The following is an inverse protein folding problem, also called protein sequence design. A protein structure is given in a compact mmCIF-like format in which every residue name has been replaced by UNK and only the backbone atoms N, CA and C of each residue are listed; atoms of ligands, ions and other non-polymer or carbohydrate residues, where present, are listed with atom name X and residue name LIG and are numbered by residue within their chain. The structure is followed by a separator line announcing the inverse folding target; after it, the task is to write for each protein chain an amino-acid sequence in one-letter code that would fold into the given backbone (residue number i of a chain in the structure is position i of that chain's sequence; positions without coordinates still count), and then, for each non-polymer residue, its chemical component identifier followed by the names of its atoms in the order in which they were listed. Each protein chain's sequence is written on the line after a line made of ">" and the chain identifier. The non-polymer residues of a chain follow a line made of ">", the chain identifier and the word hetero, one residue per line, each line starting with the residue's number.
data_IF_893705873120
#
_entry.id   IF_893705873120
#
_cell.length_a   1.000
_cell.length_b   1.000
_cell.length_c   1.000
_cell.angle_alpha   90.00
_cell.angle_beta   90.00
_cell.angle_gamma   90.00
#
_symmetry.space_group_name_H-M   'P 1'
#
loop_
_entity.id
_entity.type
_entity.pdbx_description
1 polymer ?
#
# COMPACT_ATOMS: atom_id res chain seq x y z
N UNK A 1 -16.94 -3.88 -1.00
CA UNK A 1 -15.29 -3.62 -0.60
C UNK A 1 -14.71 -2.43 -1.28
N UNK A 2 -14.40 -2.43 -2.62
CA UNK A 2 -13.93 -1.46 -3.13
C UNK A 2 -14.86 -0.11 -3.20
N UNK A 3 -16.18 -0.06 -3.10
CA UNK A 3 -16.76 1.10 -3.70
C UNK A 3 -16.57 2.66 -2.39
N UNK A 4 -15.84 2.21 -1.15
CA UNK A 4 -15.76 3.23 -0.11
C UNK A 4 -14.31 4.04 -1.38
N UNK A 5 -13.72 2.83 -1.56
CA UNK A 5 -12.06 3.82 -2.32
C UNK A 5 -12.36 5.01 -3.75
N UNK A 6 -13.51 4.27 -4.34
CA UNK A 6 -13.67 5.19 -5.32
C UNK A 6 -14.89 6.51 -5.00
N UNK A 7 -15.31 6.43 -4.02
CA UNK A 7 -15.86 7.41 -3.22
C UNK A 7 -14.64 8.51 -2.52
N UNK A 8 -13.96 8.04 -1.78
CA UNK A 8 -13.08 9.15 -1.60
C UNK A 8 -12.11 9.45 -2.35
N UNK A 9 -11.43 8.51 -3.55
CA UNK A 9 -10.80 9.06 -4.10
C UNK A 9 -11.36 10.11 -4.83
N UNK A 10 -12.19 10.62 -5.41
CA UNK A 10 -13.18 11.25 -6.13
C UNK A 10 -13.49 12.61 -5.51
N UNK A 11 -13.47 12.54 -4.06
CA UNK A 11 -13.45 13.60 -2.96
C UNK A 11 -12.08 14.45 -2.63
N UNK A 12 -10.71 13.51 -2.77
CA UNK A 12 -9.47 14.11 -2.74
C UNK A 12 -9.46 15.58 -3.89
N UNK A 13 -8.65 16.56 -3.43
CA UNK A 13 -7.85 17.51 -4.25
C UNK A 13 -6.56 17.86 -3.96
N UNK A 14 -5.31 18.35 -4.99
CA UNK A 14 -3.88 18.36 -5.02
C UNK A 14 -3.39 18.49 -3.41
N UNK A 15 -3.92 18.73 -2.21
CA UNK A 15 -3.65 19.10 -1.10
C UNK A 15 -3.97 17.95 0.09
N UNK A 16 -5.21 17.24 -0.59
CA UNK A 16 -5.16 16.00 0.33
C UNK A 16 -4.83 15.14 -0.03
N UNK A 17 -4.38 14.30 1.05
CA UNK A 17 -3.44 13.00 0.91
C UNK A 17 -4.15 11.75 1.35
N UNK A 18 -4.40 11.03 0.32
CA UNK A 18 -5.28 9.74 0.27
C UNK A 18 -5.33 9.05 1.58
N UNK A 19 -6.41 8.39 2.24
CA UNK A 19 -6.42 7.63 3.39
C UNK A 19 -5.89 6.14 3.28
N UNK A 20 -4.69 6.06 2.98
CA UNK A 20 -4.05 4.50 2.84
C UNK A 20 -4.75 2.94 3.71
N UNK A 21 -5.02 3.69 4.99
CA UNK A 21 -4.96 2.85 5.89
C UNK A 21 -6.68 2.72 6.08
N UNK A 22 -7.68 3.43 5.14
CA UNK A 22 -8.90 2.87 4.55
C UNK A 22 -9.07 1.69 3.40
N UNK A 23 -7.65 2.29 2.37
CA UNK A 23 -7.94 1.73 0.97
C UNK A 23 -7.28 0.29 1.54
N UNK A 24 -6.18 0.15 1.81
CA UNK A 24 -5.79 -0.96 2.05
C UNK A 24 -6.35 -1.88 3.48
N UNK A 25 -7.50 -1.48 3.99
CA UNK A 25 -8.45 -2.03 5.09
C UNK A 25 -9.27 -3.02 3.84
N UNK A 26 -9.78 -2.07 2.48
CA UNK A 26 -10.93 -2.46 1.55
C UNK A 26 -10.10 -3.89 1.06
N UNK A 27 -8.82 -3.72 0.61
CA UNK A 27 -8.11 -4.48 -0.11
C UNK A 27 -8.14 -6.02 0.95
N UNK A 28 -7.55 -5.98 2.17
CA UNK A 28 -7.91 -7.08 2.90
C UNK A 28 -8.96 -7.43 3.21
N UNK A 29 -10.01 -6.86 3.21
CA UNK A 29 -10.98 -6.96 3.34
C UNK A 29 -11.74 -8.86 1.99
N UNK A 30 -11.17 -8.27 0.71
CA UNK A 30 -11.53 -8.65 -0.33
C UNK A 30 -10.83 -9.73 -0.33
N UNK A 31 -9.55 -9.55 -0.23
CA UNK A 31 -8.21 -10.93 -0.58
C UNK A 31 -9.02 -12.03 0.50
N UNK A 32 -9.40 -11.82 1.46
CA UNK A 32 -9.90 -12.80 2.69
C UNK A 32 -11.40 -13.32 2.18
N UNK A 33 -12.46 -12.38 1.82
CA UNK A 33 -13.41 -12.95 1.02
C UNK A 33 -13.59 -13.82 0.44
N UNK A 34 -12.11 -13.75 -0.90
CA UNK A 34 -12.18 -14.35 -2.08
C UNK A 34 -11.01 -15.64 -1.65
N UNK A 35 -10.24 -16.19 -0.07
CA UNK A 35 -9.53 -17.01 -0.17
C UNK A 35 -8.23 -16.69 -0.62
N UNK A 36 -7.37 -15.55 -1.04
CA UNK A 36 -6.46 -15.49 -2.05
C UNK A 36 -5.30 -14.98 -0.93
N UNK A 37 -4.26 -15.94 -1.20
CA UNK A 37 -2.75 -16.02 -0.56
C UNK A 37 -1.97 -15.17 -1.49
N UNK A 38 -0.95 -14.20 -0.56
CA UNK A 38 0.27 -13.56 -1.26
C UNK A 38 1.21 -14.37 -2.03
N UNK A 39 1.07 -15.65 -1.63
CA UNK A 39 1.74 -16.83 -2.11
C UNK A 39 1.62 -17.28 -3.57
N UNK A 40 0.35 -17.04 -3.71
CA UNK A 40 -0.79 -17.69 -5.08
C UNK A 40 0.02 -16.48 -6.59
N UNK A 41 -0.38 -17.24 -7.46
CA UNK A 41 0.71 -17.11 -8.80
C UNK A 41 -0.10 -16.28 -9.50
N UNK A 42 0.69 -14.58 -9.72
CA UNK A 42 0.12 -14.07 -10.44
C UNK A 42 -0.51 -14.45 -12.21
N UNK A 43 -1.13 -13.88 -12.72
CA UNK A 43 -1.70 -14.07 -13.80
C UNK A 43 0.00 -14.41 -14.74
N UNK A 44 0.60 -13.53 -15.32
CA UNK A 44 1.93 -13.32 -15.96
C UNK A 44 2.89 -14.41 -15.30
N UNK A 45 2.92 -15.09 -14.32
CA UNK A 45 4.04 -16.13 -13.78
C UNK A 45 3.74 -17.08 -14.06
N UNK A 46 4.48 -18.34 -14.17
CA UNK A 46 4.60 -19.59 -14.42
C UNK A 46 4.85 -20.47 -13.35
N UNK A 47 4.12 -21.67 -12.87
CA UNK A 47 4.64 -22.35 -11.84
C UNK A 47 6.10 -22.74 -11.37
N UNK A 48 6.53 -22.48 -12.41
CA UNK A 48 8.40 -22.94 -12.09
C UNK A 48 8.81 -21.73 -11.61
N UNK A 49 8.32 -20.50 -12.16
CA UNK A 49 8.86 -19.67 -11.19
C UNK A 49 8.85 -19.18 -9.98
N UNK A 50 7.24 -19.32 -9.68
CA UNK A 50 6.88 -19.10 -8.17
C UNK A 50 7.17 -20.19 -7.40
N UNK A 51 7.69 -21.51 -7.68
CA UNK A 51 7.79 -22.48 -6.94
C UNK A 51 9.02 -22.24 -6.75
N UNK A 52 9.95 -21.48 -7.30
CA UNK A 52 11.51 -21.33 -7.41
C UNK A 52 11.70 -20.17 -6.54
N UNK A 53 10.76 -19.22 -6.63
CA UNK A 53 11.05 -17.91 -5.30
C UNK A 53 9.72 -18.38 -4.05
N UNK A 54 9.06 -19.09 -3.88
CA UNK A 54 9.01 -19.77 -2.89
C UNK A 54 9.94 -20.68 -2.07
N UNK A 55 10.75 -21.58 -2.36
CA UNK A 55 11.85 -22.30 -2.32
C UNK A 55 13.23 -21.52 -1.86
N UNK A 56 13.27 -20.22 -2.14
CA UNK A 56 14.51 -19.79 -2.06
C UNK A 56 14.01 -18.43 -0.94
N UNK A 57 12.65 -18.14 -0.90
CA UNK A 57 11.87 -17.23 0.07
C UNK A 57 12.40 -17.11 1.00
N UNK A 58 13.42 -16.42 1.72
CA UNK A 58 14.34 -16.62 3.52
C UNK A 58 13.53 -15.71 4.35
N UNK A 59 12.62 -14.24 4.12
CA UNK A 59 11.64 -13.55 4.41
C UNK A 59 10.54 -13.12 3.95
N UNK A 60 9.34 -13.26 4.91
CA UNK A 60 8.28 -12.65 4.28
C UNK A 60 8.30 -11.20 3.89
N UNK A 61 7.83 -10.26 2.61
CA UNK A 61 8.20 -9.28 2.45
C UNK A 61 7.02 -8.61 3.90
N UNK A 62 7.47 -7.03 3.80
CA UNK A 62 7.07 -6.47 4.66
C UNK A 62 5.59 -5.58 4.54
N UNK A 63 5.30 -5.97 3.14
CA UNK A 63 3.78 -5.47 2.88
C UNK A 63 2.49 -6.75 3.29
N UNK A 64 3.37 -8.20 3.41
CA UNK A 64 2.53 -8.76 3.99
C UNK A 64 2.21 -8.77 5.61
N UNK A 65 2.48 -7.94 6.49
CA UNK A 65 2.50 -7.25 7.52
C UNK A 65 2.56 -5.75 8.04
N UNK A 66 1.52 -5.32 6.65
CA UNK A 66 1.45 -3.66 6.72
C UNK A 66 1.17 -3.38 8.44
N UNK A 67 0.75 -3.32 8.90
CA UNK A 67 0.16 -3.05 10.75
C UNK A 67 1.67 -1.99 11.41
N UNK A 68 2.77 -2.93 11.54
CA UNK A 68 3.82 -2.29 11.77
C UNK A 68 4.48 -0.91 11.23
N UNK A 69 4.03 -0.86 9.62
CA UNK A 69 4.77 -0.02 8.87
C UNK A 69 3.40 0.51 9.32
N UNK A 70 2.30 0.85 9.36
CA UNK A 70 1.26 2.05 9.47
C UNK A 70 1.81 2.19 10.76
N UNK A 71 1.71 2.07 11.70
CA UNK A 71 2.11 2.39 12.75
C UNK A 71 3.04 3.06 13.39
N UNK A 72 4.68 2.77 12.93
CA UNK A 72 5.62 3.30 12.72
C UNK A 72 5.64 4.66 11.87
N UNK A 73 4.15 4.48 10.90
CA UNK A 73 4.73 5.53 9.78
C UNK A 73 5.53 6.60 9.56
N UNK A 74 6.83 5.58 8.61
CA UNK A 74 8.46 6.30 8.51
C UNK A 74 8.08 7.36 7.48
N UNK A 75 7.11 7.30 6.29
CA UNK A 75 7.64 8.46 5.49
C UNK A 75 6.27 9.44 5.73
N UNK A 76 6.10 9.28 7.45
CA UNK A 76 5.00 10.60 7.47
C UNK A 76 3.75 10.43 6.90
N UNK A 77 3.37 9.41 6.68
CA UNK A 77 2.18 9.42 5.58
C UNK A 77 0.74 10.63 6.55
N UNK A 78 0.77 9.91 8.15
CA UNK A 78 -0.45 10.92 8.72
C UNK A 78 -0.23 12.25 9.04
N UNK A 79 1.10 12.59 8.99
CA UNK A 79 1.95 14.03 8.95
C UNK A 79 1.52 14.86 8.28
N UNK A 80 1.82 16.16 8.52
CA UNK A 80 2.09 17.09 7.67
C UNK A 80 2.71 17.21 6.45
N UNK A 81 3.19 18.00 5.75
CA UNK A 81 3.97 18.15 4.23
C UNK A 81 5.27 18.50 5.03
N UNK A 82 6.47 18.23 4.45
CA UNK A 82 7.51 18.71 4.78
C UNK A 82 8.22 19.81 4.75
N UNK A 83 8.50 20.82 5.38
CA UNK A 83 8.37 22.21 5.57
C UNK A 83 9.57 22.85 4.20
N UNK A 84 10.57 22.37 3.97
CA UNK A 84 11.65 22.16 3.22
C UNK A 84 11.50 22.05 1.80
N UNK A 85 10.41 21.60 1.53
CA UNK A 85 9.66 21.66 0.03
C UNK A 85 9.63 23.12 -0.53
N UNK A 86 8.87 24.16 0.92
CA UNK A 86 8.59 25.60 0.39
C UNK A 86 9.61 26.32 0.29
N UNK A 87 11.03 26.24 0.86
CA UNK A 87 12.34 27.33 0.57
C UNK A 87 12.97 27.39 -0.47
N UNK A 88 12.67 26.76 -1.54
CA UNK A 88 12.87 26.36 -2.99
C UNK A 88 12.32 27.85 -3.71
N UNK A 89 11.37 28.32 -3.48
CA UNK A 89 10.70 29.17 -4.19
C UNK A 89 10.60 31.01 -3.78
N UNK A 90 11.44 31.27 -2.83
CA UNK A 90 11.12 32.63 -2.38
C UNK A 90 12.59 32.95 -1.96
N UNK A 91 13.19 33.23 -3.19
CA UNK A 91 14.34 33.60 -3.87
C UNK A 91 14.80 34.57 -5.28
N UNK A 92 13.39 34.83 -5.53
CA UNK A 92 13.44 36.32 -6.46
C UNK A 92 13.92 37.61 -5.55
#
# INVERSE_FOLDING_TARGET
>A
ELHPIVSHLRNLNCYNRPDYTMIHKCFLKLIKRIDVHYDDRYDWESDLQVQYVLKHRKKRPEYEHAEEFFASDPIKVNGPPPAELNMRRSSE
#
